data_IF_125669491981
#
_entry.id   IF_125669491981
#
_cell.length_a   1.000
_cell.length_b   1.000
_cell.length_c   1.000
_cell.angle_alpha   90.00
_cell.angle_beta   90.00
_cell.angle_gamma   90.00
#
_symmetry.space_group_name_H-M   'P 1'
#
loop_
_entity.id
_entity.type
_entity.pdbx_description
1 polymer ?
#
# COMPACT_ATOMS: atom_id res chain seq x y z
N UNK A 1 20.54 -4.57 41.20
CA UNK A 1 20.58 -4.73 42.40
C UNK A 1 19.58 -6.22 43.36
N UNK A 2 18.19 -5.45 42.97
CA UNK A 2 17.33 -6.16 43.63
C UNK A 2 17.27 -7.19 42.89
N UNK A 3 17.14 -7.76 41.50
CA UNK A 3 17.22 -8.84 41.05
C UNK A 3 17.97 -9.86 41.12
N UNK A 4 19.32 -9.83 41.63
CA UNK A 4 19.55 -10.65 42.56
C UNK A 4 19.65 -11.19 43.29
N UNK A 5 18.51 -10.81 44.57
CA UNK A 5 18.21 -10.77 45.42
C UNK A 5 17.73 -11.63 45.65
N UNK A 6 16.30 -11.69 44.11
CA UNK A 6 15.03 -12.26 44.13
C UNK A 6 15.71 -13.90 43.26
N UNK A 7 16.42 -13.80 43.19
CA UNK A 7 17.03 -15.26 41.90
C UNK A 7 17.64 -16.02 43.50
N UNK A 8 18.36 -15.66 44.49
CA UNK A 8 19.02 -16.38 45.35
C UNK A 8 18.34 -15.87 46.47
N UNK A 9 17.05 -17.09 46.56
CA UNK A 9 16.29 -17.02 48.08
C UNK A 9 17.25 -17.12 49.38
N UNK A 10 16.75 -16.22 50.66
CA UNK A 10 17.49 -16.44 51.40
C UNK A 10 16.80 -18.31 51.92
N UNK A 11 18.05 -18.42 52.69
CA UNK A 11 18.37 -19.80 53.14
C UNK A 11 17.69 -19.69 54.93
N UNK A 12 16.85 -20.77 54.90
CA UNK A 12 16.08 -20.85 56.68
C UNK A 12 16.97 -21.95 56.97
N UNK A 13 18.43 -22.13 58.02
CA UNK A 13 19.38 -22.55 58.35
C UNK A 13 19.02 -23.24 59.56
N UNK A 14 19.16 -24.16 60.36
CA UNK A 14 19.37 -25.04 61.28
C UNK A 14 20.42 -24.50 62.04
N UNK A 15 20.19 -23.95 63.55
CA UNK A 15 21.46 -23.44 63.98
C UNK A 15 22.66 -24.05 64.07
N UNK A 16 22.60 -25.30 64.49
CA UNK A 16 23.81 -26.38 63.98
C UNK A 16 24.63 -26.64 63.44
N UNK A 17 23.90 -25.85 61.70
CA UNK A 17 25.19 -25.63 61.07
C UNK A 17 25.26 -24.34 60.20
N UNK A 18 25.05 -23.75 61.41
CA UNK A 18 25.78 -22.38 61.28
C UNK A 18 26.96 -21.41 60.98
N UNK A 19 27.71 -21.20 60.15
CA UNK A 19 29.07 -21.05 59.58
C UNK A 19 29.41 -21.97 58.78
N UNK A 20 29.33 -23.33 59.15
CA UNK A 20 29.52 -24.62 58.44
C UNK A 20 29.18 -25.12 57.20
N UNK A 21 27.86 -24.18 56.77
CA UNK A 21 27.49 -24.48 54.98
C UNK A 21 28.23 -23.87 54.27
N UNK A 22 28.37 -24.09 53.32
CA UNK A 22 28.93 -23.80 52.13
C UNK A 22 27.83 -23.70 50.94
N UNK A 23 27.35 -22.87 50.58
CA UNK A 23 26.27 -23.05 49.44
C UNK A 23 26.93 -22.85 47.94
N UNK A 24 27.96 -23.44 47.08
CA UNK A 24 28.10 -23.24 45.47
C UNK A 24 27.20 -23.92 45.17
N UNK A 25 27.52 -24.09 43.85
CA UNK A 25 26.89 -24.93 42.66
C UNK A 25 27.65 -26.26 43.04
N UNK A 26 27.26 -27.55 42.74
CA UNK A 26 27.53 -28.41 42.69
C UNK A 26 28.60 -29.19 44.21
N UNK A 27 28.20 -28.22 45.17
CA UNK A 27 28.92 -28.43 46.19
C UNK A 27 27.96 -29.99 46.95
N UNK A 28 28.78 -30.75 47.82
CA UNK A 28 28.10 -31.59 48.12
C UNK A 28 28.07 -31.36 49.92
N UNK A 29 26.60 -32.07 50.41
CA UNK A 29 26.33 -31.35 51.76
C UNK A 29 25.94 -32.77 52.43
N UNK A 30 26.23 -33.10 53.63
CA UNK A 30 26.01 -34.18 54.08
C UNK A 30 25.66 -33.91 55.56
N UNK A 31 24.58 -34.69 55.89
CA UNK A 31 23.02 -34.51 56.86
C UNK A 31 23.04 -35.69 57.88
N UNK A 32 22.23 -35.68 58.70
CA UNK A 32 22.25 -37.07 59.57
C UNK A 32 20.34 -36.96 59.85
N UNK A 33 20.01 -36.04 60.07
CA UNK A 33 18.35 -35.86 60.01
C UNK A 33 17.96 -35.05 59.02
N UNK A 34 16.77 -36.25 58.27
CA UNK A 34 16.01 -35.44 57.26
C UNK A 34 15.18 -34.03 57.32
N UNK A 35 15.16 -34.02 58.89
CA UNK A 35 13.92 -32.85 59.20
C UNK A 35 15.57 -31.74 59.35
N UNK A 36 16.27 -31.31 59.31
CA UNK A 36 17.32 -30.44 59.27
C UNK A 36 18.21 -30.28 58.52
N UNK A 37 17.06 -30.35 57.22
CA UNK A 37 17.49 -30.15 56.06
C UNK A 37 17.27 -28.22 55.47
N UNK A 38 18.77 -27.21 55.35
CA UNK A 38 18.45 -26.06 54.74
C UNK A 38 17.33 -26.02 53.71
N UNK A 39 16.61 -25.23 53.79
CA UNK A 39 15.15 -25.01 52.87
C UNK A 39 15.19 -23.80 52.53
N UNK A 40 15.13 -23.39 50.92
CA UNK A 40 14.66 -22.02 51.02
C UNK A 40 13.52 -21.39 51.35
N UNK A 41 13.64 -19.91 51.79
CA UNK A 41 12.62 -19.76 52.39
C UNK A 41 11.61 -19.29 51.15
N UNK A 42 10.48 -19.89 51.22
CA UNK A 42 9.46 -19.89 50.25
C UNK A 42 8.19 -18.61 51.11
N UNK A 43 8.77 -17.16 50.65
CA UNK A 43 8.25 -15.97 50.72
C UNK A 43 7.30 -15.75 50.40
N UNK A 44 6.60 -16.84 49.26
CA UNK A 44 5.31 -16.50 48.88
C UNK A 44 5.16 -15.79 47.91
N UNK A 45 6.54 -14.87 47.61
CA UNK A 45 6.76 -13.83 46.27
C UNK A 45 6.76 -14.69 45.06
N UNK A 46 5.20 -14.96 44.40
CA UNK A 46 5.14 -15.37 43.08
C UNK A 46 6.21 -14.84 42.03
N UNK A 47 7.13 -15.81 41.68
CA UNK A 47 8.35 -15.49 40.28
C UNK A 47 7.66 -15.62 38.96
N UNK A 48 6.08 -15.22 39.08
CA UNK A 48 5.19 -14.91 37.88
C UNK A 48 5.52 -13.20 37.45
N UNK A 49 5.61 -12.32 38.21
CA UNK A 49 5.97 -10.97 37.80
C UNK A 49 7.63 -10.99 37.07
N UNK A 50 8.26 -12.14 37.42
CA UNK A 50 9.55 -11.77 36.88
C UNK A 50 10.16 -12.05 35.09
N UNK A 51 9.55 -13.17 34.86
CA UNK A 51 9.11 -14.02 33.74
C UNK A 51 8.64 -12.60 33.13
N UNK A 52 7.62 -12.21 33.12
CA UNK A 52 6.70 -11.18 32.73
C UNK A 52 7.20 -9.84 32.60
N UNK A 53 8.13 -9.42 33.02
CA UNK A 53 9.02 -8.17 33.31
C UNK A 53 10.35 -8.83 32.35
N UNK A 54 10.87 -10.01 32.30
CA UNK A 54 11.53 -10.44 31.32
C UNK A 54 11.35 -10.34 29.68
N UNK A 55 10.42 -10.75 30.02
CA UNK A 55 9.44 -10.95 28.53
C UNK A 55 9.22 -9.55 27.84
N UNK A 56 8.83 -8.51 28.81
CA UNK A 56 8.30 -7.53 28.62
C UNK A 56 9.80 -6.59 28.04
N UNK A 57 10.81 -6.54 28.05
CA UNK A 57 12.16 -5.97 28.41
C UNK A 57 12.88 -6.97 26.73
N UNK A 58 12.78 -8.19 26.64
CA UNK A 58 12.62 -8.45 25.51
C UNK A 58 12.01 -7.92 24.38
N UNK A 59 11.12 -8.12 24.54
CA UNK A 59 9.73 -7.58 23.96
C UNK A 59 10.16 -5.31 23.33
N UNK A 60 10.54 -5.46 23.82
CA UNK A 60 11.26 -3.51 24.08
C UNK A 60 12.38 -3.85 23.02
N UNK A 61 13.25 -4.83 23.13
CA UNK A 61 14.42 -4.72 22.46
C UNK A 61 13.77 -5.11 21.22
N UNK A 62 13.40 -6.58 21.13
CA UNK A 62 13.22 -6.74 19.68
C UNK A 62 12.71 -6.23 18.83
N UNK A 63 11.65 -5.03 19.46
CA UNK A 63 11.15 -3.92 19.08
C UNK A 63 11.84 -2.81 18.06
N UNK A 64 12.97 -2.85 18.97
CA UNK A 64 13.75 -1.40 19.15
C UNK A 64 14.56 -2.32 17.56
N UNK A 65 14.53 -2.97 17.54
CA UNK A 65 15.83 -3.81 16.47
C UNK A 65 14.74 -4.29 15.62
N UNK A 66 13.59 -3.83 15.60
CA UNK A 66 12.52 -4.89 14.42
C UNK A 66 12.75 -6.05 13.95
N UNK A 67 13.22 -6.85 15.04
CA UNK A 67 13.27 -7.99 14.74
C UNK A 67 12.05 -9.02 13.88
N UNK A 68 10.96 -8.13 14.42
CA UNK A 68 9.25 -9.16 14.03
C UNK A 68 9.29 -8.69 12.40
N UNK A 69 9.83 -7.54 11.50
CA UNK A 69 9.73 -7.10 10.37
C UNK A 69 10.60 -7.83 9.78
N UNK A 70 11.73 -8.44 10.11
CA UNK A 70 12.85 -9.14 9.31
C UNK A 70 12.17 -10.68 9.10
N UNK A 71 11.46 -11.08 10.51
CA UNK A 71 11.28 -12.21 11.02
C UNK A 71 9.71 -12.93 10.34
N UNK A 72 9.35 -11.61 9.77
CA UNK A 72 7.80 -12.05 8.96
C UNK A 72 8.26 -11.84 7.25
N UNK A 73 9.26 -10.97 6.59
CA UNK A 73 10.38 -11.03 6.01
C UNK A 73 10.49 -12.54 5.54
N UNK A 74 11.33 -13.11 6.13
CA UNK A 74 11.61 -14.58 6.01
C UNK A 74 10.49 -15.10 5.87
N UNK A 75 9.53 -15.30 6.57
CA UNK A 75 8.60 -16.10 7.03
C UNK A 75 7.21 -15.85 5.88
N UNK A 76 7.26 -14.68 5.23
CA UNK A 76 6.10 -14.53 4.24
C UNK A 76 6.60 -15.11 2.98
N UNK A 77 7.83 -15.97 2.75
CA UNK A 77 8.51 -16.76 1.38
C UNK A 77 7.63 -18.19 1.81
N UNK A 78 6.58 -18.73 3.08
CA UNK A 78 6.49 -19.62 3.38
C UNK A 78 4.73 -20.14 3.55
N UNK A 79 3.93 -19.54 3.91
CA UNK A 79 3.13 -19.92 4.66
C UNK A 79 1.70 -19.02 4.48
N UNK A 80 1.58 -17.34 3.50
CA UNK A 80 0.74 -16.82 3.29
C UNK A 80 0.46 -16.69 2.38
N UNK A 81 -0.67 -15.97 2.34
CA UNK A 81 -1.78 -15.92 1.31
C UNK A 81 -1.15 -14.14 0.94
N UNK A 82 -1.74 -13.94 -0.87
CA UNK A 82 -0.70 -12.61 -1.03
C UNK A 82 -1.29 -11.54 -1.06
N UNK A 83 -2.32 -11.57 -0.20
CA UNK A 83 -2.80 -10.51 -0.03
C UNK A 83 -2.47 -10.05 1.71
N UNK A 84 -2.62 -10.91 2.50
CA UNK A 84 -2.01 -10.83 3.91
C UNK A 84 -0.47 -10.18 3.98
N UNK A 85 -0.18 -11.05 2.92
CA UNK A 85 1.89 -10.32 2.84
C UNK A 85 1.49 -8.96 2.50
N UNK A 86 1.05 -8.76 1.75
CA UNK A 86 0.69 -6.91 1.28
C UNK A 86 0.14 -6.17 2.37
N UNK A 87 -1.00 -6.15 3.53
CA UNK A 87 -1.45 -5.93 4.77
C UNK A 87 -0.22 -5.86 5.23
N UNK A 88 0.22 -6.71 5.78
CA UNK A 88 1.79 -7.04 6.83
C UNK A 88 2.49 -6.13 6.38
N UNK A 89 2.92 -6.24 5.17
CA UNK A 89 4.12 -5.46 4.69
C UNK A 89 3.72 -3.94 4.64
N UNK A 90 2.89 -3.85 4.36
CA UNK A 90 2.52 -2.24 4.40
C UNK A 90 2.31 -1.60 5.77
N UNK A 91 1.66 -2.41 6.56
CA UNK A 91 1.59 -1.86 8.13
C UNK A 91 2.96 -1.59 8.85
N UNK A 92 4.27 -2.55 8.80
CA UNK A 92 5.27 -2.82 9.30
C UNK A 92 6.17 -1.69 8.71
N UNK A 93 6.02 -1.23 6.99
CA UNK A 93 6.56 -0.06 6.49
C UNK A 93 6.73 1.42 7.04
N UNK A 94 5.09 1.35 7.10
CA UNK A 94 4.52 2.21 8.55
C UNK A 94 5.43 2.87 9.56
N UNK A 95 5.70 1.27 10.19
CA UNK A 95 6.70 1.62 11.84
C UNK A 95 8.13 2.32 11.22
N UNK A 96 8.40 1.92 9.83
CA UNK A 96 9.97 1.94 8.95
C UNK A 96 9.74 3.37 8.84
N UNK A 97 8.67 4.10 8.64
CA UNK A 97 8.24 5.44 7.64
C UNK A 97 9.16 6.38 8.39
N UNK A 98 9.47 6.78 9.95
CA UNK A 98 10.33 7.74 10.15
C UNK A 98 12.03 7.53 10.12
N UNK A 99 12.01 6.01 9.86
CA UNK A 99 13.67 5.78 10.22
C UNK A 99 14.05 6.02 8.13
N UNK A 100 12.71 5.68 7.67
CA UNK A 100 13.53 5.89 6.15
C UNK A 100 13.45 7.52 5.55
N UNK A 101 12.66 8.75 6.31
CA UNK A 101 13.40 9.99 6.14
C UNK A 101 14.05 10.35 6.86
N UNK A 102 14.91 9.66 7.73
CA UNK A 102 16.35 9.61 8.06
C UNK A 102 17.47 9.36 6.76
N UNK A 103 16.76 8.02 6.67
CA UNK A 103 17.76 7.81 5.62
C UNK A 103 17.94 8.44 4.50
N UNK A 104 16.60 8.97 3.89
CA UNK A 104 16.33 9.51 2.41
C UNK A 104 17.24 10.95 2.56
N UNK A 105 17.15 11.92 3.84
CA UNK A 105 17.73 12.85 3.96
C UNK A 105 19.12 12.69 4.48
N UNK A 106 19.86 11.87 4.65
CA UNK A 106 21.17 11.45 4.92
C UNK A 106 21.65 10.60 3.44
N UNK A 107 20.62 9.88 2.73
CA UNK A 107 21.17 9.51 1.29
C UNK A 107 21.51 10.87 0.18
N UNK A 108 20.64 11.78 0.01
CA UNK A 108 20.00 13.18 -0.22
C UNK A 108 21.42 14.11 0.26
N UNK A 109 22.01 14.06 1.40
CA UNK A 109 23.18 14.93 1.33
C UNK A 109 24.62 14.26 1.00
N UNK A 110 24.50 13.08 0.65
CA UNK A 110 25.41 12.10 0.41
C UNK A 110 25.48 12.46 -1.09
N UNK A 111 24.50 11.82 -2.23
CA UNK A 111 24.13 12.40 -3.64
C UNK A 111 24.77 13.73 -3.95
N UNK A 112 24.55 14.69 -2.82
CA UNK A 112 24.66 16.29 -2.86
C UNK A 112 26.39 16.35 -2.86
N UNK A 113 26.98 15.96 -2.12
CA UNK A 113 28.13 16.40 -1.97
C UNK A 113 28.87 14.89 -2.61
N UNK A 114 28.46 14.17 -2.78
CA UNK A 114 29.51 13.44 -3.99
C UNK A 114 28.96 14.11 -5.74
N UNK A 115 27.95 14.67 -5.59
CA UNK A 115 27.45 15.58 -7.10
C UNK A 115 28.04 16.76 -7.28
N UNK A 116 28.25 17.24 -6.32
CA UNK A 116 29.27 18.25 -5.98
C UNK A 116 30.79 18.31 -6.55
N UNK A 117 31.30 17.57 -5.82
CA UNK A 117 32.45 17.01 -6.55
C UNK A 117 33.06 16.23 -7.50
N UNK A 118 31.80 15.77 -8.18
CA UNK A 118 32.03 15.23 -9.65
C UNK A 118 31.03 16.24 -10.40
N UNK A 119 31.04 17.55 -10.09
CA UNK A 119 30.58 18.60 -11.35
C UNK A 119 31.32 18.85 -12.20
N UNK A 120 32.48 18.37 -12.11
CA UNK A 120 33.96 19.63 -12.86
C UNK A 120 34.37 18.00 -13.74
N UNK A 121 33.66 16.89 -13.61
CA UNK A 121 34.06 15.55 -14.21
C UNK A 121 32.59 15.05 -14.81
N UNK A 122 31.79 15.62 -14.94
CA UNK A 122 30.13 15.34 -15.49
C UNK A 122 29.91 16.23 -16.68
N UNK A 123 29.45 15.30 -17.37
CA UNK A 123 29.01 16.11 -18.92
C UNK A 123 27.96 17.58 -18.31
N UNK A 124 28.53 18.60 -19.63
CA UNK A 124 26.96 19.67 -19.31
C UNK A 124 26.02 19.55 -19.39
N UNK A 125 25.31 19.60 -18.69
CA UNK A 125 23.76 19.50 -18.40
C UNK A 125 23.14 20.16 -18.99
N UNK A 126 22.04 19.52 -20.25
CA UNK A 126 21.39 19.83 -21.02
C UNK A 126 20.50 20.69 -20.44
N UNK A 127 20.70 22.04 -21.83
CA UNK A 127 19.73 23.18 -21.69
C UNK A 127 18.33 23.12 -21.55
N UNK A 128 17.69 23.94 -20.12
CA UNK A 128 16.92 23.41 -19.71
C UNK A 128 16.92 22.57 -18.65
N UNK A 129 17.47 22.00 -17.81
CA UNK A 129 18.05 21.47 -16.78
C UNK A 129 18.60 21.61 -15.44
N UNK A 130 17.41 22.51 -14.62
CA UNK A 130 18.33 23.10 -13.65
C UNK A 130 18.77 22.41 -12.37
N UNK A 131 19.57 21.82 -12.24
CA UNK A 131 20.17 20.98 -11.08
C UNK A 131 20.11 21.21 -9.90
N UNK A 132 19.62 22.80 -9.88
CA UNK A 132 19.51 23.10 -8.35
C UNK A 132 18.51 23.01 -7.69
N UNK A 133 17.34 21.99 -8.50
CA UNK A 133 16.13 21.35 -8.34
C UNK A 133 15.96 19.77 -8.02
N UNK A 134 16.85 18.88 -7.89
CA UNK A 134 16.49 17.76 -8.13
C UNK A 134 15.89 17.42 -6.55
N UNK A 135 14.02 17.06 -7.08
CA UNK A 135 13.93 16.38 -6.25
C UNK A 135 13.66 15.05 -6.24
N UNK A 136 14.48 14.46 -4.90
CA UNK A 136 14.87 13.13 -5.12
C UNK A 136 13.44 12.17 -4.21
N UNK A 137 12.69 11.82 -5.27
CA UNK A 137 11.75 10.73 -4.89
C UNK A 137 11.88 9.07 -4.62
N UNK A 138 11.96 8.65 -3.34
CA UNK A 138 11.99 7.22 -3.00
C UNK A 138 10.88 6.63 -3.27
N UNK A 139 10.88 5.86 -4.03
CA UNK A 139 9.85 5.28 -4.73
C UNK A 139 9.90 3.41 -4.18
N UNK A 140 9.87 3.59 -2.97
CA UNK A 140 9.76 2.12 -2.03
C UNK A 140 8.64 1.61 -2.59
N UNK A 141 8.36 0.46 -1.53
CA UNK A 141 7.03 -0.38 -1.88
C UNK A 141 5.82 -0.19 -1.36
N UNK A 142 6.02 0.52 -0.18
CA UNK A 142 4.78 1.50 0.64
C UNK A 142 4.27 2.48 -0.43
N UNK A 143 5.06 3.32 -0.69
CA UNK A 143 4.13 4.55 -1.63
C UNK A 143 4.04 3.68 -3.05
N UNK A 144 4.41 2.59 -3.46
CA UNK A 144 3.88 2.30 -4.57
C UNK A 144 2.53 1.08 -4.18
N UNK A 145 2.54 0.32 -3.10
CA UNK A 145 1.38 -0.31 -2.60
C UNK A 145 0.09 0.73 -2.56
N UNK A 146 0.06 1.84 -1.67
CA UNK A 146 -0.23 2.86 -1.59
C UNK A 146 -0.74 3.44 -3.21
N UNK A 147 -0.36 3.72 -4.02
CA UNK A 147 -0.62 4.03 -5.38
C UNK A 147 -1.47 2.96 -6.09
N UNK A 148 -1.22 1.69 -5.75
CA UNK A 148 -2.00 0.82 -6.32
C UNK A 148 -3.26 0.27 -5.41
N UNK A 149 -3.13 0.92 -4.19
CA UNK A 149 -5.23 0.63 -3.35
C UNK A 149 -5.50 2.20 -3.82
N UNK A 150 -4.88 3.15 -4.05
CA UNK A 150 -5.57 4.04 -4.80
C UNK A 150 -6.17 4.01 -6.06
N UNK A 151 -5.40 3.05 -6.93
CA UNK A 151 -6.00 2.94 -8.13
C UNK A 151 -6.80 2.01 -8.44
N UNK A 152 -6.58 0.79 -7.52
CA UNK A 152 -7.58 0.28 -7.13
C UNK A 152 -9.64 0.30 -6.81
N UNK A 153 -9.16 1.74 -5.72
CA UNK A 153 -10.08 2.32 -5.45
C UNK A 153 -10.79 2.93 -6.90
N UNK A 154 -10.16 4.10 -7.31
CA UNK A 154 -10.59 4.51 -8.40
C UNK A 154 -11.00 3.18 -9.70
N UNK A 155 -10.88 2.39 -9.99
CA UNK A 155 -11.87 1.83 -10.92
C UNK A 155 -12.91 0.69 -10.24
N UNK A 156 -12.53 0.76 -9.12
CA UNK A 156 -13.92 0.36 -8.38
C UNK A 156 -15.12 1.01 -8.24
N UNK A 157 -14.59 2.59 -7.39
CA UNK A 157 -16.03 3.75 -8.14
C UNK A 157 -16.03 4.06 -9.92
N UNK A 158 -15.13 4.05 -10.33
CA UNK A 158 -15.51 3.91 -11.93
C UNK A 158 -16.46 2.66 -12.22
N UNK A 159 -16.54 1.46 -11.88
CA UNK A 159 -17.09 0.38 -11.85
C UNK A 159 -18.71 0.59 -11.10
N UNK A 160 -18.63 0.93 -9.82
CA UNK A 160 -19.93 1.25 -9.62
C UNK A 160 -20.63 2.71 -9.96
N UNK A 161 -20.30 3.55 -10.45
CA UNK A 161 -20.68 4.54 -11.12
C UNK A 161 -21.32 3.84 -12.32
N UNK A 162 -20.74 3.21 -13.26
CA UNK A 162 -21.27 2.93 -14.31
C UNK A 162 -22.40 1.82 -14.48
N UNK A 163 -22.36 0.98 -13.05
CA UNK A 163 -23.69 0.80 -12.61
C UNK A 163 -24.80 1.04 -12.33
N UNK A 164 -24.11 2.17 -11.48
CA UNK A 164 -25.70 3.21 -10.68
C UNK A 164 -26.16 3.64 -12.47
N UNK A 165 -25.57 4.61 -12.94
CA UNK A 165 -25.88 5.18 -14.48
C UNK A 165 -26.96 4.11 -15.09
N UNK A 166 -26.86 2.83 -14.75
CA UNK A 166 -27.55 1.78 -15.19
C UNK A 166 -29.05 1.47 -14.60
N UNK A 167 -28.76 1.86 -13.65
CA UNK A 167 -30.18 1.29 -12.36
C UNK A 167 -30.95 2.41 -12.24
N UNK A 168 -30.00 3.72 -12.37
CA UNK A 168 -31.41 5.05 -11.88
C UNK A 168 -31.82 6.04 -12.92
N UNK A 169 -32.64 5.83 -13.37
CA UNK A 169 -32.73 7.17 -14.53
C UNK A 169 -32.68 8.36 -13.81
N UNK A 170 -31.83 9.07 -14.97
CA UNK A 170 -31.44 10.60 -14.51
C UNK A 170 -29.93 10.69 -14.04
N UNK A 171 -29.36 9.69 -13.58
CA UNK A 171 -28.40 9.76 -13.02
C UNK A 171 -27.08 9.72 -13.86
N UNK A 172 -27.45 9.72 -15.29
CA UNK A 172 -26.43 10.63 -16.26
C UNK A 172 -25.58 11.31 -15.95
N UNK A 173 -26.08 12.37 -15.51
CA UNK A 173 -25.14 14.10 -15.01
C UNK A 173 -24.46 13.64 -14.26
N UNK A 174 -24.22 12.52 -13.11
CA UNK A 174 -23.31 11.93 -12.46
C UNK A 174 -22.07 11.78 -13.04
N UNK A 175 -21.90 11.65 -14.22
CA UNK A 175 -20.38 11.53 -14.94
C UNK A 175 -20.14 12.49 -14.83
N UNK A 176 -20.83 14.02 -15.19
CA UNK A 176 -19.99 15.28 -15.61
C UNK A 176 -19.48 15.45 -14.01
N UNK A 177 -19.42 14.69 -13.35
CA UNK A 177 -18.20 15.15 -12.16
C UNK A 177 -17.18 14.26 -12.18
N UNK A 178 -17.05 13.53 -13.22
CA UNK A 178 -15.69 12.36 -13.71
C UNK A 178 -14.74 12.90 -14.24
N UNK A 179 -13.47 13.80 -14.49
CA UNK A 179 -12.80 13.64 -14.99
C UNK A 179 -12.31 12.46 -16.07
N UNK A 180 -12.84 12.02 -17.05
CA UNK A 180 -11.63 10.35 -17.30
C UNK A 180 -10.09 11.08 -17.81
N UNK A 181 -10.65 11.99 -18.56
CA UNK A 181 -8.58 12.39 -18.81
C UNK A 181 -7.85 12.27 -17.78
N UNK A 182 -8.36 13.29 -16.91
CA UNK A 182 -7.47 12.95 -15.59
C UNK A 182 -6.97 11.79 -14.94
N UNK A 183 -7.91 10.98 -14.80
CA UNK A 183 -8.05 9.22 -14.34
C UNK A 183 -6.93 8.56 -15.18
N UNK A 184 -6.95 8.37 -17.03
CA UNK A 184 -6.85 7.72 -17.31
C UNK A 184 -5.31 8.07 -17.48
N UNK A 185 -4.99 9.69 -17.66
CA UNK A 185 -3.33 10.37 -17.22
C UNK A 185 -2.88 9.47 -16.02
N UNK A 186 -3.60 9.79 -14.77
CA UNK A 186 -3.12 9.13 -13.71
C UNK A 186 -2.78 7.60 -13.69
N UNK A 187 -3.83 6.82 -14.19
CA UNK A 187 -2.96 5.31 -14.46
C UNK A 187 -1.94 5.08 -15.12
N UNK A 188 -1.77 5.75 -16.37
CA UNK A 188 -1.20 5.48 -17.31
C UNK A 188 0.34 5.99 -16.80
N UNK A 189 0.36 7.33 -15.57
CA UNK A 189 1.83 7.83 -15.38
C UNK A 189 2.33 6.59 -13.51
N UNK A 190 1.43 6.35 -12.95
CA UNK A 190 1.69 5.46 -12.56
C UNK A 190 1.88 3.47 -12.80
N UNK A 191 0.61 3.08 -13.47
CA UNK A 191 1.09 1.62 -13.46
C UNK A 191 2.38 1.76 -14.69
N UNK A 192 3.48 2.85 -14.83
CA UNK A 192 4.59 1.88 -15.12
C UNK A 192 4.42 1.79 -17.12
N UNK A 193 3.53 2.75 -17.37
CA UNK A 193 3.39 2.54 -18.60
C UNK A 193 4.55 3.27 -19.24
N UNK A 194 5.46 2.65 -20.47
CA UNK A 194 6.65 3.29 -21.01
C UNK A 194 5.82 4.73 -21.60
N UNK A 195 6.64 6.01 -21.65
CA UNK A 195 6.00 6.84 -21.99
C UNK A 195 5.80 7.10 -23.51
N UNK A 196 6.98 5.83 -24.87
CA UNK A 196 6.83 6.22 -25.73
C UNK A 196 5.18 4.82 -26.11
N UNK A 197 4.43 4.78 -25.08
CA UNK A 197 3.01 4.43 -25.91
C UNK A 197 1.85 4.98 -25.39
N UNK A 198 2.19 6.26 -24.70
CA UNK A 198 1.86 7.40 -24.43
C UNK A 198 1.32 8.54 -25.21
N UNK A 199 0.37 8.74 -26.32
CA UNK A 199 0.12 9.47 -26.78
C UNK A 199 0.14 11.16 -26.59
N UNK A 200 0.70 11.93 -27.32
CA UNK A 200 0.62 13.74 -26.54
C UNK A 200 -0.55 13.75 -26.79
N UNK A 201 -0.92 14.88 -25.90
CA UNK A 201 -2.08 15.82 -25.87
C UNK A 201 -2.48 16.34 -27.37
N UNK A 202 -1.63 16.87 -27.98
CA UNK A 202 -2.05 17.33 -29.53
C UNK A 202 -2.60 16.05 -30.28
N UNK A 203 -1.83 14.92 -30.32
CA UNK A 203 -2.31 13.68 -30.88
C UNK A 203 -3.78 13.60 -30.60
N UNK A 204 -4.09 13.32 -29.75
CA UNK A 204 -5.54 12.83 -28.63
C UNK A 204 -6.80 13.67 -29.17
N UNK A 205 -5.73 15.50 -29.30
CA UNK A 205 -7.12 16.44 -29.81
C UNK A 205 -7.54 15.79 -31.05
N UNK A 206 -6.77 16.03 -32.40
CA UNK A 206 -6.73 15.96 -33.50
C UNK A 206 -7.21 14.70 -33.61
N UNK A 207 -7.28 13.84 -33.08
CA UNK A 207 -7.79 12.01 -33.30
C UNK A 207 -9.24 12.23 -32.76
N UNK A 208 -9.62 13.24 -32.25
CA UNK A 208 -11.17 13.88 -31.14
C UNK A 208 -11.73 14.49 -32.11
N UNK A 209 -10.92 15.42 -33.27
CA UNK A 209 -11.95 16.27 -34.22
C UNK A 209 -11.90 15.58 -35.71
N UNK A 210 -10.66 14.45 -35.78
CA UNK A 210 -11.62 13.52 -37.23
C UNK A 210 -12.36 12.68 -37.17
N UNK A 211 -12.52 12.45 -35.68
CA UNK A 211 -13.73 11.75 -35.13
C UNK A 211 -14.97 12.01 -35.01
N UNK A 212 -14.58 13.60 -34.72
CA UNK A 212 -16.12 14.52 -34.40
C UNK A 212 -16.59 14.71 -36.11
N UNK A 213 -16.12 14.96 -36.88
CA UNK A 213 -15.65 15.42 -38.38
C UNK A 213 -17.00 13.83 -39.23
N UNK A 214 -15.85 13.07 -38.93
CA UNK A 214 -16.20 11.49 -39.19
C UNK A 214 -17.75 10.92 -38.89
N UNK A 215 -18.06 11.76 -37.27
CA UNK A 215 -19.37 11.72 -36.92
C UNK A 215 -20.34 12.21 -37.54
N UNK A 216 -20.11 13.67 -37.82
CA UNK A 216 -20.93 14.93 -38.32
C UNK A 216 -21.43 14.43 -39.45
N UNK A 217 -20.43 13.98 -40.68
CA UNK A 217 -20.69 13.22 -42.00
C UNK A 217 -21.62 11.95 -41.88
N UNK A 218 -21.31 10.99 -41.33
CA UNK A 218 -22.28 9.96 -40.62
C UNK A 218 -23.28 10.18 -40.60
N UNK A 219 -23.77 10.78 -40.03
CA UNK A 219 -25.15 11.84 -39.35
C UNK A 219 -25.86 12.33 -40.58
N UNK A 220 -25.42 13.54 -41.56
CA UNK A 220 -25.61 13.55 -42.47
C UNK A 220 -26.31 12.26 -43.84
N UNK A 221 -25.15 11.68 -43.82
CA UNK A 221 -25.94 10.91 -44.48
C UNK A 221 -26.96 9.86 -44.64
N UNK A 222 -26.90 9.30 -42.97
CA UNK A 222 -28.10 9.22 -42.17
C UNK A 222 -29.13 9.86 -42.48
N UNK A 223 -29.39 10.89 -42.18
CA UNK A 223 -30.66 12.07 -42.43
C UNK A 223 -30.37 11.97 -43.71
N UNK A 224 -29.74 11.92 -45.22
CA UNK A 224 -30.28 11.77 -46.15
C UNK A 224 -30.97 10.84 -47.16
N UNK A 225 -30.57 9.45 -46.44
CA UNK A 225 -31.00 7.99 -46.37
C UNK A 225 -31.80 8.24 -45.89
N UNK A 226 -32.48 7.95 -44.64
CA UNK A 226 -33.89 8.67 -44.05
C UNK A 226 -34.76 9.41 -44.66
N UNK A 227 -34.38 10.53 -44.87
CA UNK A 227 -35.12 11.20 -45.77
C UNK A 227 -35.70 10.45 -47.24
N UNK A 228 -34.53 10.45 -47.78
CA UNK A 228 -35.12 9.17 -49.20
C UNK A 228 -35.61 8.11 -49.00
N UNK A 229 -35.97 7.32 -48.43
CA UNK A 229 -36.57 6.57 -47.72
C UNK A 229 -38.17 6.82 -47.39
N UNK A 230 -38.35 7.95 -46.86
CA UNK A 230 -39.28 9.10 -46.50
C UNK A 230 -40.59 9.04 -47.66
N UNK A 231 -39.25 9.97 -49.15
CA UNK A 231 -39.70 10.04 -50.20
C UNK A 231 -39.93 8.90 -50.97
N UNK A 232 -39.10 7.85 -50.93
CA UNK A 232 -39.57 6.79 -51.72
C UNK A 232 -40.86 5.79 -51.52
N UNK A 233 -41.38 5.75 -50.05
CA UNK A 233 -42.60 5.30 -49.53
C UNK A 233 -44.03 6.21 -49.92
N UNK A 234 -43.55 7.68 -50.86
CA UNK A 234 -44.89 8.46 -51.17
C UNK A 234 -44.87 8.02 -52.16
N UNK A 235 -43.81 7.09 -53.22
CA UNK A 235 -44.02 7.46 -54.55
C UNK A 235 -44.83 5.70 -54.74
N UNK A 236 -45.32 5.22 -53.85
CA UNK A 236 -46.08 3.80 -54.70
C UNK A 236 -47.54 4.26 -54.56
N UNK A 237 -48.05 4.34 -55.65
CA UNK A 237 -49.36 4.84 -56.43
C UNK A 237 -50.18 4.03 -54.99
N UNK A 238 -51.37 4.75 -55.06
CA UNK A 238 -52.52 4.23 -53.99
C UNK A 238 -52.93 2.98 -54.37
N UNK A 239 -52.56 1.80 -54.33
CA UNK A 239 -53.70 0.91 -54.17
C UNK A 239 -54.97 1.35 -53.95
N UNK A 240 -56.09 0.92 -54.57
CA UNK A 240 -57.39 1.09 -54.57
C UNK A 240 -58.29 0.07 -53.08
N UNK A 241 -58.47 0.99 -52.04
CA UNK A 241 -58.68 0.06 -50.88
C UNK A 241 -58.15 0.21 -49.82
N UNK A 242 -57.07 1.24 -49.33
CA UNK A 242 -56.14 1.90 -48.63
C UNK A 242 -56.61 2.81 -47.73
N UNK A 243 -56.82 3.03 -45.98
CA UNK A 243 -57.31 4.03 -45.14
C UNK A 243 -56.84 5.48 -45.84
N UNK A 244 -55.87 5.73 -46.70
CA UNK A 244 -55.36 6.80 -46.87
C UNK A 244 -56.53 7.83 -47.78
N UNK A 245 -57.70 7.17 -48.23
CA UNK A 245 -58.78 8.19 -49.07
C UNK A 245 -59.73 8.52 -48.06
N UNK A 246 -59.54 7.97 -46.72
CA UNK A 246 -60.40 8.93 -45.43
C UNK A 246 -59.85 10.02 -44.89
N UNK A 247 -58.36 10.64 -45.69
CA UNK A 247 -58.59 11.72 -45.17
C UNK A 247 -58.45 12.94 -46.48
N UNK A 248 -58.82 12.80 -47.41
CA UNK A 248 -59.07 14.13 -48.09
C UNK A 248 -60.67 14.05 -48.42
N UNK A 249 -61.32 13.41 -48.12
CA UNK A 249 -62.54 13.60 -48.08
C UNK A 249 -63.25 14.70 -46.81
#
# INVERSE_FOLDING_TARGET
SDLQLISDPPWVIPESMKGKMRIKPRGMMYYRDHTMLPKPLSTGINYLPLDKELERRKNIIDNHYMVAFFTMLMQAQKTMTATEILEKKSEQVAVLSPMLIIFTDFLTRVIDRTHNKAKSRMPKVPPGMDIRKIKLRFIGPLPRARQKLQEQGILRTLQALGESMKLIPGSEQSADYVNMDEITKHILKYDSAPARVVREDREVEEIRRIRAELAAQQRQIEAMQAQGQAYGNMNQAPVPGSPAEAAIG
#
